data_IF_811085581826
#
_entry.id   IF_811085581826
#
_cell.length_a   1.000
_cell.length_b   1.000
_cell.length_c   1.000
_cell.angle_alpha   90.00
_cell.angle_beta   90.00
_cell.angle_gamma   90.00
#
_symmetry.space_group_name_H-M   'P 1'
#
loop_
_entity.id
_entity.type
_entity.pdbx_description
1 polymer ?
#
# COMPACT_ATOMS: atom_id res chain seq x y z
N UNK A 1 -21.86 -4.48 15.89
CA UNK A 1 -21.19 -4.52 14.41
C UNK A 1 -21.23 -3.30 14.42
N UNK A 2 -20.24 -1.94 14.73
CA UNK A 2 -20.63 -1.03 13.60
C UNK A 2 -20.22 -0.70 12.20
N UNK A 3 -21.15 -1.01 11.38
CA UNK A 3 -21.36 -0.57 10.26
C UNK A 3 -20.88 1.16 9.89
N UNK A 4 -19.36 1.61 9.39
CA UNK A 4 -18.90 2.76 9.09
C UNK A 4 -19.70 2.65 7.80
N UNK A 5 -20.52 3.36 7.57
CA UNK A 5 -21.40 3.35 6.35
C UNK A 5 -20.11 4.62 5.16
N UNK A 6 -19.52 3.99 4.42
CA UNK A 6 -18.64 4.59 3.30
C UNK A 6 -19.55 5.66 2.98
N UNK A 7 -18.92 6.57 2.60
CA UNK A 7 -19.57 8.32 1.95
C UNK A 7 -19.26 8.24 0.74
N UNK A 8 -20.22 7.51 -0.31
CA UNK A 8 -19.75 7.71 -1.54
C UNK A 8 -19.42 9.48 -2.08
N UNK A 9 -18.41 9.72 -2.94
CA UNK A 9 -18.28 11.28 -3.49
C UNK A 9 -17.57 11.26 -5.13
N UNK A 10 -17.34 12.34 -5.46
CA UNK A 10 -17.38 12.50 -6.97
C UNK A 10 -16.07 13.95 -6.42
N UNK A 11 -15.02 13.27 -7.47
CA UNK A 11 -13.85 14.24 -7.57
C UNK A 11 -13.63 14.71 -9.23
N UNK A 12 -14.11 15.59 -9.55
CA UNK A 12 -13.41 15.71 -10.86
C UNK A 12 -14.14 15.02 -12.30
N UNK A 13 -15.08 14.53 -11.61
CA UNK A 13 -16.12 13.40 -12.49
C UNK A 13 -16.11 12.24 -12.38
N UNK A 14 -15.09 12.16 -11.91
CA UNK A 14 -14.89 10.30 -10.47
C UNK A 14 -15.52 9.71 -10.01
N UNK A 15 -16.32 8.82 -9.17
CA UNK A 15 -17.10 8.56 -8.37
C UNK A 15 -16.24 7.43 -7.74
N UNK A 16 -16.04 7.86 -6.24
CA UNK A 16 -15.80 6.90 -5.56
C UNK A 16 -16.28 6.58 -4.43
N UNK A 17 -16.01 4.87 -4.11
CA UNK A 17 -16.71 4.60 -2.60
C UNK A 17 -16.61 5.00 -1.54
N UNK A 18 -15.59 5.38 -1.41
CA UNK A 18 -15.49 6.54 -0.07
C UNK A 18 -14.67 7.56 -0.03
N UNK A 19 -14.59 8.29 0.92
CA UNK A 19 -13.29 9.41 1.26
C UNK A 19 -12.56 9.45 1.51
N UNK A 20 -12.29 8.06 1.83
CA UNK A 20 -10.46 7.38 2.10
C UNK A 20 -9.82 7.51 0.33
N UNK A 21 -10.80 6.60 -0.22
CA UNK A 21 -10.21 6.09 -1.99
C UNK A 21 -9.69 7.70 -2.36
N UNK A 22 -11.09 8.60 -2.51
CA UNK A 22 -10.77 9.60 -2.88
C UNK A 22 -9.64 10.77 -2.60
N UNK A 23 -9.19 10.52 -1.30
CA UNK A 23 -8.01 11.42 -0.48
C UNK A 23 -6.66 10.69 -1.16
N UNK A 24 -6.75 9.01 -1.12
CA UNK A 24 -5.30 8.23 -1.58
C UNK A 24 -5.03 8.32 -3.43
N UNK A 25 -6.60 8.37 -4.15
CA UNK A 25 -6.00 8.78 -4.80
C UNK A 25 -5.34 9.81 -5.55
N UNK A 26 -6.11 11.15 -4.78
CA UNK A 26 -5.53 12.60 -5.17
C UNK A 26 -4.12 12.54 -4.72
N UNK A 27 -3.62 11.88 -3.21
CA UNK A 27 -2.32 11.84 -2.91
C UNK A 27 -1.23 10.96 -3.95
N UNK A 28 -1.95 9.66 -4.24
CA UNK A 28 -0.70 9.43 -4.90
C UNK A 28 -1.10 10.06 -6.53
N UNK A 29 -1.79 10.90 -7.35
CA UNK A 29 -1.27 11.28 -8.06
C UNK A 29 -0.63 12.48 -7.89
N UNK A 30 -0.84 13.20 -6.78
CA UNK A 30 0.25 14.57 -6.34
C UNK A 30 2.02 13.87 -6.12
N UNK A 31 1.83 12.79 -5.85
CA UNK A 31 3.23 12.00 -5.95
C UNK A 31 3.57 11.98 -7.09
N UNK A 32 3.39 12.04 -8.37
CA UNK A 32 3.12 11.78 -9.45
C UNK A 32 3.00 10.21 -10.49
N UNK A 33 2.79 9.65 -9.27
CA UNK A 33 2.97 7.96 -10.11
C UNK A 33 1.37 7.75 -10.88
N UNK A 34 1.53 6.87 -11.28
CA UNK A 34 0.51 6.00 -12.25
C UNK A 34 -0.40 5.78 -11.58
N UNK A 35 -1.83 5.80 -11.39
CA UNK A 35 -2.49 5.41 -10.38
C UNK A 35 -3.89 5.19 -12.06
N UNK A 36 -4.59 4.07 -11.49
CA UNK A 36 -5.68 4.07 -12.04
C UNK A 36 -6.96 3.19 -10.65
N UNK A 37 -8.05 4.21 -10.63
CA UNK A 37 -8.91 3.79 -9.70
C UNK A 37 -9.98 2.64 -9.94
N UNK A 38 -10.46 1.83 -9.25
CA UNK A 38 -11.04 0.42 -9.82
C UNK A 38 -10.94 -0.42 -10.74
N UNK A 39 -10.17 -0.83 -11.31
CA UNK A 39 -9.04 -1.16 -12.07
C UNK A 39 -10.10 -2.82 -12.68
N UNK A 40 -10.42 -3.04 -14.08
CA UNK A 40 -11.01 -4.07 -14.30
C UNK A 40 -10.21 -4.88 -14.58
N UNK A 41 -10.56 -5.85 -13.61
CA UNK A 41 -8.86 -6.83 -13.96
C UNK A 41 -9.56 -8.52 -13.90
N UNK A 42 -9.37 -8.85 -15.41
CA UNK A 42 -9.90 -10.19 -15.42
C UNK A 42 -9.48 -11.69 -14.78
N UNK A 43 -8.36 -11.67 -14.53
CA UNK A 43 -7.51 -12.04 -13.55
C UNK A 43 -7.53 -12.45 -12.41
N UNK A 44 -8.14 -11.65 -11.82
CA UNK A 44 -8.29 -11.56 -10.24
C UNK A 44 -9.66 -11.93 -9.95
N UNK A 45 -10.33 -13.00 -9.25
CA UNK A 45 -11.22 -13.08 -8.94
C UNK A 45 -11.83 -13.22 -7.29
N UNK A 46 -12.66 -12.85 -7.24
CA UNK A 46 -13.53 -12.64 -5.69
C UNK A 46 -13.04 -11.78 -4.86
N UNK A 47 -12.11 -10.39 -5.55
CA UNK A 47 -11.40 -9.39 -5.40
C UNK A 47 -11.19 -8.53 -6.27
N UNK A 48 -11.59 -7.16 -5.53
CA UNK A 48 -11.15 -5.66 -6.90
C UNK A 48 -10.82 -5.01 -6.17
N UNK A 49 -9.28 -4.55 -6.14
CA UNK A 49 -8.59 -3.66 -5.76
C UNK A 49 -9.38 -2.37 -5.68
N UNK A 50 -8.77 -1.50 -5.28
CA UNK A 50 -9.21 0.14 -5.39
C UNK A 50 -8.54 0.68 -5.98
N UNK A 51 -7.13 0.08 -6.30
CA UNK A 51 -6.13 0.65 -7.10
C UNK A 51 -4.96 0.09 -7.97
N UNK A 52 -4.98 -0.04 -8.78
CA UNK A 52 -3.45 -0.67 -9.38
C UNK A 52 -2.50 1.02 -9.71
N UNK A 53 -1.20 0.56 -9.25
CA UNK A 53 0.11 1.65 -9.65
C UNK A 53 0.80 0.90 -10.51
N UNK A 54 0.89 1.33 -11.38
CA UNK A 54 1.80 1.32 -13.03
C UNK A 54 2.91 1.53 -12.09
N UNK A 55 4.65 0.99 -12.41
CA UNK A 55 6.03 1.38 -12.07
C UNK A 55 6.33 1.15 -13.25
N UNK A 56 7.62 1.42 -13.52
CA UNK A 56 8.34 0.97 -14.48
C UNK A 56 8.19 -0.21 -15.11
N UNK A 57 7.92 -1.22 -14.17
CA UNK A 57 8.64 -2.43 -14.50
C UNK A 57 7.51 -3.25 -13.51
N UNK A 58 6.68 -2.74 -12.39
CA UNK A 58 6.19 -3.30 -11.57
C UNK A 58 4.96 -2.98 -11.70
N UNK A 59 3.79 -4.00 -11.37
CA UNK A 59 2.55 -3.39 -11.40
C UNK A 59 2.00 -3.91 -9.58
N UNK A 60 1.60 -2.93 -9.04
CA UNK A 60 1.34 -3.08 -7.53
C UNK A 60 -0.40 -2.85 -7.25
N UNK A 61 -0.80 -3.44 -6.89
CA UNK A 61 -2.29 -3.60 -6.31
C UNK A 61 -2.39 -2.84 -5.21
N UNK A 62 -3.19 -1.82 -4.76
CA UNK A 62 -3.76 -0.96 -3.88
C UNK A 62 -5.26 -1.19 -2.92
N UNK A 63 -5.65 -1.77 -1.66
CA UNK A 63 -6.78 -1.47 -1.14
C UNK A 63 -6.67 -0.42 -0.20
N UNK A 64 -7.69 0.07 0.21
CA UNK A 64 -7.52 1.30 1.02
C UNK A 64 -8.57 1.09 1.81
N UNK A 65 -8.17 1.18 3.71
CA UNK A 65 -8.83 0.62 4.43
C UNK A 65 -8.94 1.62 5.59
N UNK A 66 -10.30 2.39 6.53
CA UNK A 66 -10.05 2.87 7.57
C UNK A 66 -9.02 2.31 8.84
N UNK A 67 -8.05 1.90 8.86
CA UNK A 67 -7.29 1.87 9.57
C UNK A 67 -6.60 3.20 10.41
N UNK A 68 -6.16 3.53 11.45
CA UNK A 68 -5.79 4.68 12.11
C UNK A 68 -4.17 3.90 12.63
N UNK A 69 -3.82 3.17 12.84
CA UNK A 69 -2.81 2.49 13.01
C UNK A 69 -2.33 1.21 12.75
N UNK A 70 -1.10 0.43 12.78
CA UNK A 70 -0.36 -0.68 12.29
C UNK A 70 -1.38 -1.75 13.06
N UNK A 71 -1.59 -1.55 15.01
CA UNK A 71 -2.05 -2.34 15.31
C UNK A 71 -3.91 -2.68 15.07
N UNK A 72 -4.11 -1.71 14.14
CA UNK A 72 -5.41 -2.36 13.31
C UNK A 72 -5.72 -3.51 11.91
N UNK A 73 -4.13 -3.33 11.87
CA UNK A 73 -3.63 -4.69 11.10
C UNK A 73 -3.42 -5.71 11.30
N UNK A 74 -3.62 -6.02 12.93
CA UNK A 74 -3.82 -7.27 13.57
C UNK A 74 -4.86 -8.07 13.94
N UNK A 75 -6.15 -7.38 13.49
CA UNK A 75 -7.58 -7.50 14.02
C UNK A 75 -7.95 -8.29 13.17
N UNK A 76 -8.99 -9.74 13.44
CA UNK A 76 -9.81 -10.50 12.89
C UNK A 76 -10.36 -9.73 11.55
N UNK A 77 -10.80 -9.09 11.66
CA UNK A 77 -11.39 -7.72 10.15
C UNK A 77 -9.66 -7.81 9.16
N UNK A 78 -9.07 -7.48 9.75
CA UNK A 78 -7.95 -7.40 9.08
C UNK A 78 -7.27 -8.62 8.22
N UNK A 79 -7.18 -9.57 9.12
CA UNK A 79 -6.72 -11.07 8.62
C UNK A 79 -8.07 -11.47 7.98
N UNK A 80 -9.09 -11.21 7.58
CA UNK A 80 -10.54 -11.53 6.52
C UNK A 80 -10.28 -10.96 5.22
N UNK A 81 -9.97 -9.65 5.41
CA UNK A 81 -9.36 -9.02 4.12
C UNK A 81 -8.09 -9.12 3.47
N UNK A 82 -7.34 -10.16 4.52
CA UNK A 82 -6.16 -10.32 4.42
C UNK A 82 -6.08 -11.61 3.27
N UNK A 83 -7.23 -12.64 4.02
CA UNK A 83 -7.44 -14.07 3.33
C UNK A 83 -7.92 -13.78 2.37
N UNK A 84 -9.07 -12.92 1.91
CA UNK A 84 -9.46 -12.48 0.60
C UNK A 84 -8.89 -12.75 -0.50
N UNK A 85 -7.80 -11.13 -0.33
CA UNK A 85 -7.09 -10.77 -0.88
C UNK A 85 -5.87 -12.10 -1.74
N UNK A 86 -5.58 -13.06 -0.46
CA UNK A 86 -4.49 -13.70 -0.98
C UNK A 86 -5.48 -14.97 -1.46
N UNK A 87 -6.26 -15.06 -1.28
CA UNK A 87 -7.51 -16.40 -2.40
C UNK A 87 -7.37 -16.15 -3.37
N UNK A 88 -7.10 -14.96 -4.27
CA UNK A 88 -7.47 -14.18 -5.81
C UNK A 88 -6.06 -14.78 -6.55
N UNK A 89 -4.73 -15.55 -5.73
CA UNK A 89 -3.48 -15.97 -6.74
C UNK A 89 -3.37 -14.37 -7.11
N UNK A 90 -3.19 -13.00 -6.75
CA UNK A 90 -2.76 -11.70 -7.48
C UNK A 90 -1.43 -11.79 -7.33
N UNK A 91 0.24 -12.63 -6.50
CA UNK A 91 0.70 -13.16 -6.89
C UNK A 91 1.93 -13.77 -8.22
N UNK A 92 0.55 -14.28 -9.23
CA UNK A 92 1.05 -14.67 -10.32
C UNK A 92 0.98 -13.92 -11.54
N UNK A 93 0.63 -12.69 -11.10
CA UNK A 93 0.74 -11.68 -12.23
C UNK A 93 0.94 -10.04 -11.32
N UNK A 94 0.93 -9.96 -10.16
CA UNK A 94 1.37 -8.68 -9.58
C UNK A 94 2.74 -8.86 -8.90
N UNK A 95 3.14 -7.78 -8.31
CA UNK A 95 4.34 -7.78 -7.74
C UNK A 95 4.19 -7.70 -6.07
N UNK A 96 3.03 -6.60 -5.85
CA UNK A 96 3.02 -6.73 -4.40
C UNK A 96 1.34 -6.08 -4.69
N UNK A 97 1.13 -6.48 -3.06
CA UNK A 97 -0.52 -5.41 -2.66
C UNK A 97 -0.20 -4.54 -1.68
N UNK A 98 -0.58 -3.73 -1.54
CA UNK A 98 -0.43 -2.59 -0.73
C UNK A 98 -1.85 -2.11 0.28
N UNK A 99 -1.98 -2.81 1.47
CA UNK A 99 -3.31 -2.45 2.21
C UNK A 99 -2.65 -0.88 2.82
N UNK A 100 -2.90 0.28 2.72
CA UNK A 100 -2.99 1.19 3.13
C UNK A 100 -4.18 2.14 3.95
N UNK A 101 -3.80 2.38 5.48
CA UNK A 101 -4.73 3.02 6.04
C UNK A 101 -5.38 4.56 5.97
N UNK A 102 -5.81 5.02 6.14
CA UNK A 102 -6.75 6.64 6.14
C UNK A 102 -5.70 7.90 7.15
N UNK A 103 -4.51 7.15 7.84
CA UNK A 103 -3.24 8.59 7.52
C UNK A 103 -2.52 8.22 6.82
N UNK A 104 -1.70 9.54 6.81
CA UNK A 104 -0.03 9.27 5.76
C UNK A 104 0.60 8.49 6.65
N UNK A 105 1.04 8.48 8.08
CA UNK A 105 1.20 8.12 9.46
C UNK A 105 1.10 6.70 10.55
N UNK A 106 0.58 5.72 10.05
CA UNK A 106 0.30 4.81 11.16
C UNK A 106 0.70 4.69 12.62
N UNK A 107 1.94 5.12 12.72
CA UNK A 107 2.90 5.18 14.25
C UNK A 107 4.03 4.43 13.55
N UNK A 108 4.56 4.93 15.15
CA UNK A 108 6.10 4.73 15.04
C UNK A 108 6.01 2.72 15.53
N UNK A 109 6.72 2.10 14.91
CA UNK A 109 7.04 0.89 15.13
C UNK A 109 8.83 1.00 15.14
N UNK A 110 9.66 0.60 16.13
CA UNK A 110 10.87 1.26 15.90
C UNK A 110 11.55 2.21 16.94
N UNK A 111 12.70 2.95 16.70
CA UNK A 111 13.57 3.45 17.45
C UNK A 111 12.95 4.98 17.26
N UNK A 112 13.44 6.08 18.29
CA UNK A 112 13.05 7.33 17.46
C UNK A 112 13.72 7.88 16.69
N UNK A 113 14.50 7.81 16.10
CA UNK A 113 15.28 7.47 14.33
C UNK A 113 14.69 7.36 13.43
N UNK A 114 13.59 6.61 13.49
CA UNK A 114 12.92 5.96 12.38
C UNK A 114 11.93 7.48 11.94
N UNK A 115 12.83 8.15 10.81
CA UNK A 115 12.10 8.96 9.60
C UNK A 115 10.71 8.39 9.10
N UNK A 116 10.88 7.49 8.80
CA UNK A 116 10.04 6.73 7.74
C UNK A 116 8.50 7.12 8.12
N UNK A 117 7.76 7.13 6.58
CA UNK A 117 6.29 7.43 7.16
C UNK A 117 5.76 5.99 6.89
N UNK A 118 5.27 4.91 7.33
CA UNK A 118 4.47 3.98 7.86
C UNK A 118 3.47 4.07 7.41
N UNK A 119 2.80 3.95 6.14
CA UNK A 119 1.70 3.49 5.65
C UNK A 119 0.56 2.40 5.72
N UNK A 120 0.85 1.45 6.12
CA UNK A 120 0.14 0.30 6.35
C UNK A 120 0.84 -1.36 5.83
N UNK A 121 0.02 -2.25 5.22
CA UNK A 121 1.11 -3.13 5.15
C UNK A 121 1.54 -3.42 3.45
N UNK A 122 2.24 -4.45 3.13
CA UNK A 122 2.66 -4.54 1.96
C UNK A 122 3.27 -6.81 1.51
N UNK A 123 2.41 -6.94 0.93
CA UNK A 123 2.47 -8.13 0.57
C UNK A 123 3.24 -7.91 -0.98
N UNK A 124 4.54 -8.56 -1.05
CA UNK A 124 5.37 -8.41 -2.24
C UNK A 124 6.23 -9.86 -2.75
N UNK A 125 5.95 -10.03 -3.82
CA UNK A 125 6.92 -11.17 -4.79
C UNK A 125 8.00 -10.63 -5.00
N UNK A 126 9.06 -11.74 -5.42
CA UNK A 126 10.38 -11.77 -5.82
C UNK A 126 10.54 -12.55 -6.23
N UNK A 127 11.31 -12.60 -7.27
CA UNK A 127 11.43 -14.05 -8.66
C UNK A 127 12.15 -15.19 -7.90
N UNK A 128 12.94 -14.50 -7.08
CA UNK A 128 13.85 -15.71 -5.91
C UNK A 128 12.81 -16.56 -5.00
N UNK A 129 12.01 -15.70 -4.31
CA UNK A 129 10.76 -16.46 -3.53
C UNK A 129 9.67 -17.16 -4.09
N UNK A 130 9.79 -16.81 -5.56
CA UNK A 130 8.65 -17.71 -6.51
C UNK A 130 9.32 -18.43 -6.88
N UNK A 131 10.72 -18.77 -7.13
CA UNK A 131 11.53 -19.69 -7.40
C UNK A 131 11.76 -21.03 -6.26
N UNK A 132 12.04 -20.21 -4.87
CA UNK A 132 12.23 -21.07 -4.04
C UNK A 132 10.79 -21.81 -3.48
N UNK A 133 9.88 -20.89 -3.64
CA UNK A 133 8.63 -21.66 -3.12
C UNK A 133 7.64 -23.15 -4.50
N UNK A 134 8.29 -22.78 -5.36
CA UNK A 134 7.99 -23.77 -6.50
C UNK A 134 8.97 -24.83 -5.99
N UNK A 135 9.89 -24.44 -5.58
CA UNK A 135 11.13 -25.84 -5.12
C UNK A 135 10.65 -26.27 -4.03
N UNK A 136 9.77 -25.94 -3.02
CA UNK A 136 9.40 -26.45 -1.79
C UNK A 136 9.90 -26.33 -0.97
N UNK A 137 11.07 -25.41 -1.19
CA UNK A 137 12.36 -25.25 -0.16
C UNK A 137 11.78 -24.12 1.23
N UNK A 138 11.33 -23.16 1.03
CA UNK A 138 11.14 -22.01 1.82
C UNK A 138 10.19 -22.81 2.97
N UNK A 139 10.77 -22.41 4.25
CA UNK A 139 10.22 -22.14 5.28
C UNK A 139 10.16 -20.29 6.21
N UNK A 140 10.36 -19.67 5.59
CA UNK A 140 9.96 -18.46 5.68
C UNK A 140 8.72 -17.66 5.32
N UNK A 141 8.29 -18.53 4.08
CA UNK A 141 6.90 -17.57 3.93
C UNK A 141 6.16 -16.98 5.24
N UNK A 142 6.45 -15.23 5.29
CA UNK A 142 5.65 -14.69 6.49
C UNK A 142 4.36 -15.44 6.26
N UNK A 143 4.01 -15.14 7.64
CA UNK A 143 2.30 -16.03 7.92
C UNK A 143 1.44 -16.44 6.68
N UNK A 144 1.64 -16.28 6.36
CA UNK A 144 0.68 -16.38 4.89
C UNK A 144 1.09 -17.46 4.43
N UNK A 145 0.09 -18.48 3.29
CA UNK A 145 0.15 -19.57 2.50
C UNK A 145 0.52 -19.53 1.20
N UNK A 146 0.84 -18.43 0.87
CA UNK A 146 1.84 -18.01 -0.50
C UNK A 146 3.11 -17.76 -0.46
N UNK A 147 3.49 -17.16 -1.88
CA UNK A 147 4.90 -16.82 -2.41
C UNK A 147 4.65 -15.72 -2.47
N UNK A 148 4.45 -15.49 -0.90
CA UNK A 148 5.11 -13.64 -0.94
C UNK A 148 5.58 -13.87 0.20
N UNK A 149 5.77 -12.24 0.81
CA UNK A 149 6.04 -11.71 2.14
C UNK A 149 5.21 -10.51 2.67
N UNK A 150 5.09 -10.66 3.75
CA UNK A 150 4.10 -9.58 4.67
C UNK A 150 5.20 -8.88 5.18
N UNK A 151 5.15 -7.83 5.16
CA UNK A 151 5.83 -6.58 5.70
C UNK A 151 5.21 -5.08 6.42
N UNK A 152 5.89 -4.42 6.82
CA UNK A 152 4.92 -2.91 7.19
C UNK A 152 6.03 -2.05 5.87
N UNK A 153 4.21 -1.63 5.48
CA UNK A 153 4.39 -0.41 3.88
C UNK A 153 4.70 0.69 4.33
N UNK A 154 6.23 1.05 4.27
CA UNK A 154 6.40 2.43 4.46
C UNK A 154 7.25 3.55 2.82
N UNK A 155 6.82 4.76 3.31
CA UNK A 155 7.41 5.39 2.45
C UNK A 155 8.94 5.69 2.23
N UNK A 156 9.76 5.89 0.81
CA UNK A 156 11.11 5.72 0.76
C UNK A 156 11.71 6.48 -0.25
N UNK A 157 13.08 7.31 -0.35
CA UNK A 157 13.67 7.65 -1.18
C UNK A 157 15.12 6.96 -1.66
N UNK A 158 15.27 5.56 -0.55
CA UNK A 158 16.46 4.88 -0.71
C UNK A 158 16.20 3.88 -1.80
N UNK A 159 17.38 3.55 -3.47
CA UNK A 159 16.67 2.61 -3.94
C UNK A 159 18.20 1.42 -2.29
N UNK A 160 17.38 0.47 -2.14
CA UNK A 160 17.98 -0.59 -1.92
C UNK A 160 17.82 -1.50 -2.25
N UNK A 161 18.75 -2.54 -2.77
CA UNK A 161 19.02 -3.75 -3.32
C UNK A 161 17.75 -4.87 -3.34
N UNK A 162 16.93 -5.00 -4.22
CA UNK A 162 15.81 -5.94 -4.36
C UNK A 162 14.35 -5.37 -4.15
N UNK A 163 13.75 -4.09 -4.00
CA UNK A 163 12.76 -3.32 -3.74
C UNK A 163 12.23 -2.86 -4.91
N UNK A 164 10.63 -2.51 -4.68
CA UNK A 164 9.98 -2.53 -5.66
C UNK A 164 10.12 -0.83 -6.06
N UNK A 165 10.66 -0.74 -7.07
CA UNK A 165 11.03 0.72 -7.69
C UNK A 165 9.53 0.97 -7.98
N UNK A 166 8.53 2.29 -7.78
CA UNK A 166 7.40 2.00 -8.20
C UNK A 166 7.41 2.86 -8.92
N UNK A 167 7.80 4.23 -9.27
CA UNK A 167 7.26 5.37 -10.22
C UNK A 167 8.39 6.40 -10.42
N UNK A 168 9.43 6.77 -9.71
CA UNK A 168 10.79 7.70 -10.22
C UNK A 168 11.86 7.19 -9.29
N UNK A 169 13.07 8.06 -9.95
CA UNK A 169 13.96 7.71 -9.07
C UNK A 169 14.81 8.10 -7.64
N UNK A 170 13.48 8.73 -6.91
CA UNK A 170 13.40 9.21 -5.74
C UNK A 170 12.66 8.74 -4.88
N UNK A 171 10.98 7.86 -5.37
CA UNK A 171 11.03 7.31 -4.35
C UNK A 171 10.65 5.64 -4.39
N UNK A 172 10.89 4.90 -3.75
CA UNK A 172 10.55 3.51 -3.56
C UNK A 172 9.42 3.13 -2.50
N UNK A 173 9.11 1.93 -2.75
CA UNK A 173 7.93 0.89 -1.89
C UNK A 173 8.60 0.22 -0.97
N UNK A 174 8.77 0.46 0.57
CA UNK A 174 9.68 -0.89 0.99
C UNK A 174 8.84 -1.44 1.93
N UNK A 175 8.97 -2.87 1.87
CA UNK A 175 8.36 -3.84 3.28
C UNK A 175 9.52 -3.76 4.18
N UNK A 176 9.65 -3.07 5.48
CA UNK A 176 10.54 -3.54 6.85
C UNK A 176 10.04 -4.37 7.66
N UNK A 177 11.25 -5.40 6.91
CA UNK A 177 11.50 -6.81 7.47
C UNK A 177 11.90 -6.92 9.21
N UNK A 178 11.20 -7.46 9.75
CA UNK A 178 11.15 -6.96 11.09
C UNK A 178 13.10 -7.69 11.73
N UNK A 179 13.83 -7.57 11.02
CA UNK A 179 15.07 -8.14 11.22
C UNK A 179 15.96 -6.66 11.75
N UNK A 180 16.16 -6.43 12.50
CA UNK A 180 16.88 -5.13 13.39
C UNK A 180 18.24 -5.14 12.66
N UNK A 181 18.77 -5.62 11.66
CA UNK A 181 19.90 -5.45 11.41
C UNK A 181 20.68 -4.11 10.46
N UNK A 182 19.86 -3.85 10.05
CA UNK A 182 20.20 -2.80 9.10
C UNK A 182 19.66 -1.29 8.90
N UNK A 183 20.33 -0.61 9.80
CA UNK A 183 20.25 0.68 10.31
C UNK A 183 18.83 1.63 9.05
N UNK A 184 17.71 1.90 10.11
CA UNK A 184 16.36 2.35 9.81
C UNK A 184 16.30 3.01 8.41
N UNK A 185 15.19 2.86 7.67
CA UNK A 185 15.25 3.29 6.65
C UNK A 185 14.48 4.75 6.86
N UNK A 186 15.60 5.85 6.18
CA UNK A 186 15.83 7.43 5.97
C UNK A 186 14.74 7.90 4.76
N UNK A 187 13.83 8.94 5.15
CA UNK A 187 13.62 9.70 4.16
C UNK A 187 14.15 10.93 3.97
N UNK A 188 15.33 11.64 2.85
CA UNK A 188 15.69 12.87 2.57
C UNK A 188 14.85 13.54 3.07
N UNK A 189 15.20 14.63 3.48
CA UNK A 189 14.40 16.01 3.44
C UNK A 189 13.74 16.25 2.46
N UNK A 190 13.93 16.08 1.21
CA UNK A 190 12.90 16.42 0.35
C UNK A 190 11.93 15.30 -0.17
N UNK A 191 12.03 13.95 0.17
CA UNK A 191 11.20 13.14 -0.39
C UNK A 191 10.04 13.38 1.29
N UNK A 192 10.50 13.73 2.39
CA UNK A 192 9.93 13.78 3.11
C UNK A 192 8.54 15.26 3.25
N UNK A 193 8.94 16.17 2.63
CA UNK A 193 8.49 17.58 2.29
C UNK A 193 7.64 17.50 0.59
N UNK A 194 8.32 16.12 -0.05
CA UNK A 194 7.25 15.96 -0.97
C UNK A 194 5.64 15.21 -0.87
N UNK A 195 5.86 14.28 0.09
CA UNK A 195 5.13 13.62 0.62
C UNK A 195 4.21 14.17 1.58
N UNK A 196 4.61 15.11 2.58
CA UNK A 196 3.95 15.56 3.31
C UNK A 196 2.83 16.72 2.26
N UNK A 197 3.22 17.86 1.87
CA UNK A 197 2.98 18.18 0.71
C UNK A 197 1.81 17.61 -0.44
N UNK A 198 2.20 16.57 -1.12
CA UNK A 198 1.23 16.00 -1.64
C UNK A 198 -0.16 15.33 -0.77
N UNK A 199 0.20 15.00 0.47
CA UNK A 199 -1.41 14.92 1.73
C UNK A 199 -1.54 15.69 2.07
N UNK A 200 -0.95 16.89 2.25
CA UNK A 200 -1.77 18.09 3.07
C UNK A 200 -2.75 18.72 1.43
N UNK A 201 -2.28 18.48 0.22
CA UNK A 201 -3.27 18.88 -0.71
C UNK A 201 -4.13 18.53 -0.79
N UNK A 202 -3.73 16.83 -1.20
CA UNK A 202 -4.97 15.95 -0.93
C UNK A 202 -6.03 16.22 0.19
N UNK A 203 -6.00 16.70 0.74
CA UNK A 203 -6.37 16.80 2.58
C UNK A 203 -7.59 18.22 1.97
N UNK A 204 -6.55 18.95 1.61
CA UNK A 204 -7.09 20.59 1.12
C UNK A 204 -8.11 20.60 -0.07
N UNK A 205 -8.19 19.79 -1.22
CA UNK A 205 -8.82 19.34 -2.51
C UNK A 205 -9.95 18.32 -2.16
N UNK A 206 -9.88 17.80 -0.59
CA UNK A 206 -11.18 16.73 -0.03
C UNK A 206 -12.48 18.28 0.40
N UNK A 207 -11.96 19.44 0.37
CA UNK A 207 -13.20 20.40 0.18
C UNK A 207 -13.43 20.81 -0.47
N UNK A 208 -13.57 20.07 -1.75
CA UNK A 208 -14.03 20.52 -2.98
C UNK A 208 -15.04 19.04 -3.79
N UNK A 209 -14.71 18.06 -2.49
CA UNK A 209 -15.22 16.88 -2.82
C UNK A 209 -16.58 17.27 -2.77
N UNK A 210 -17.65 16.47 -4.09
CA UNK A 210 -19.11 16.83 -3.50
C UNK A 210 -19.55 15.36 -2.72
N UNK A 211 -20.04 15.18 -1.83
CA UNK A 211 -20.74 14.30 -1.26
C UNK A 211 -22.43 13.24 -2.08
N UNK A 212 -22.17 12.38 -2.59
CA UNK A 212 -23.56 11.66 -2.86
C UNK A 212 -24.37 11.37 -1.78
N UNK A 213 -25.53 11.95 -1.20
CA UNK A 213 -26.41 12.20 -0.63
C UNK A 213 -27.42 10.75 -1.00
#
# INVERSE_FOLDING_TARGET
>A
MYEIKAHEVIYRGAHFRSKNECKRYIFLKELGWNVEYEPILDDIKGWQPDFIIFGKTKKILVEAKPYQTLKGFGTEYAKSVETKIHNTGWYNNYDAVIIVGSTLNLGQVGSEEDDSFKGGVIFRTDNYQKEEYAKGTHNHVGKGKGPYYEDTFVYTDRDTDGEIDICDEEMSFHGVVWDSYDGGYYLSKKAKDKIETAWNKAGTEMRYVKRIT
#
